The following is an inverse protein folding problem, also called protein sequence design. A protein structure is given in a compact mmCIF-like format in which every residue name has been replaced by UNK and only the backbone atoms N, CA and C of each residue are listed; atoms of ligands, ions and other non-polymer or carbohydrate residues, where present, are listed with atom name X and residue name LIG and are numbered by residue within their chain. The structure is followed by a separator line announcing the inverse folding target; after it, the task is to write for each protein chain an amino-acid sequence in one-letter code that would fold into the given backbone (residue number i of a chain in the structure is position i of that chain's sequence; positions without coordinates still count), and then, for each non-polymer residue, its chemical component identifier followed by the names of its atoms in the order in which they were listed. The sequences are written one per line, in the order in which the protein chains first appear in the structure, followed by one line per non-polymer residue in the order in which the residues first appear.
data_IF_073166039738
#
_entry.id   IF_073166039738
#
_cell.length_a   1.000
_cell.length_b   1.000
_cell.length_c   1.000
_cell.angle_alpha   90.00
_cell.angle_beta   90.00
_cell.angle_gamma   90.00
#
_symmetry.space_group_name_H-M   'P 1'
#
loop_
_entity.id
_entity.type
_entity.pdbx_description
1 polymer ?
#
# COMPACT_ATOMS: atom_id res chain seq x y z
N UNK A 1 8.41 -4.33 -6.56
CA UNK A 1 7.22 -3.24 -6.48
C UNK A 1 6.11 -2.91 -6.14
N UNK A 2 5.85 -1.62 -5.68
CA UNK A 2 5.39 -0.89 -4.04
C UNK A 2 3.52 -1.08 -4.50
N UNK A 3 3.27 -0.99 -5.69
CA UNK A 3 1.60 -0.54 -6.01
C UNK A 3 1.05 -2.51 -5.52
N UNK A 4 0.17 -1.99 -4.76
CA UNK A 4 -0.59 -3.58 -4.22
C UNK A 4 0.30 -4.13 -3.35
N UNK A 5 1.58 -3.31 -2.93
CA UNK A 5 2.39 -4.21 -1.51
C UNK A 5 1.71 -3.97 -0.51
N UNK A 6 1.73 -4.98 0.67
CA UNK A 6 1.24 -5.15 1.78
C UNK A 6 2.41 -4.73 2.55
N UNK A 7 1.77 -3.72 3.80
CA UNK A 7 3.02 -3.02 4.42
C UNK A 7 3.47 -3.91 5.64
N UNK A 8 4.05 -4.99 5.52
CA UNK A 8 4.29 -5.70 6.88
C UNK A 8 5.96 -5.54 7.24
N UNK A 9 6.49 -5.79 8.35
CA UNK A 9 7.98 -5.87 8.73
C UNK A 9 8.99 -6.06 7.84
N UNK A 10 8.95 -6.77 6.59
CA UNK A 10 9.70 -7.11 5.28
C UNK A 10 9.48 -5.52 4.67
N UNK A 11 8.27 -4.82 4.14
CA UNK A 11 8.58 -3.95 3.71
C UNK A 11 8.59 -2.41 4.22
N UNK A 12 8.57 -2.76 5.79
CA UNK A 12 8.96 -1.71 6.45
C UNK A 12 10.94 -1.52 6.37
N UNK A 13 11.23 -3.07 6.43
CA UNK A 13 12.93 -3.42 6.40
C UNK A 13 13.23 -2.75 4.98
N UNK A 14 12.67 -3.06 3.68
CA UNK A 14 12.96 -2.30 2.62
C UNK A 14 12.96 -0.78 2.76
N UNK A 15 11.42 -0.30 3.12
CA UNK A 15 11.36 1.50 2.95
C UNK A 15 12.83 2.03 3.37
N UNK A 16 13.11 1.46 4.64
CA UNK A 16 14.52 1.74 5.58
C UNK A 16 15.41 2.12 4.82
N UNK A 17 15.82 0.82 4.12
CA UNK A 17 16.96 0.51 3.05
C UNK A 17 16.96 1.86 1.67
N UNK A 18 15.73 2.14 1.38
CA UNK A 18 15.38 2.88 0.96
C UNK A 18 15.47 4.60 0.95
N UNK A 19 15.17 4.64 2.17
CA UNK A 19 15.09 5.56 3.25
C UNK A 19 16.83 6.01 3.09
N UNK A 20 17.83 5.04 3.29
CA UNK A 20 19.11 5.86 3.18
C UNK A 20 19.69 5.58 2.21
N UNK A 21 19.19 5.27 0.97
CA UNK A 21 19.41 5.62 -0.53
C UNK A 21 19.29 6.92 -0.95
N UNK A 22 17.95 7.17 -0.75
CA UNK A 22 16.94 8.39 -1.47
C UNK A 22 16.37 9.38 -0.54
N UNK A 23 15.99 9.14 0.78
CA UNK A 23 15.72 9.78 1.56
C UNK A 23 13.94 9.92 1.70
N UNK A 24 13.19 8.83 1.13
CA UNK A 24 11.85 9.12 1.06
C UNK A 24 11.75 9.21 2.09
N UNK A 25 9.91 9.79 2.85
CA UNK A 25 10.13 9.61 4.13
C UNK A 25 9.17 8.15 4.36
N UNK A 26 9.61 7.70 5.79
CA UNK A 26 8.99 6.13 5.98
C UNK A 26 7.51 6.18 6.42
N UNK A 27 7.15 7.47 6.99
CA UNK A 27 5.29 7.11 7.11
C UNK A 27 4.78 7.98 5.87
N UNK A 28 5.66 8.19 4.67
CA UNK A 28 5.60 9.16 3.10
C UNK A 28 4.33 10.03 3.18
N UNK A 29 4.45 11.22 4.34
CA UNK A 29 4.77 12.46 4.46
C UNK A 29 5.47 12.94 3.13
N UNK A 30 4.45 14.17 2.60
CA UNK A 30 4.41 15.33 1.11
C UNK A 30 4.34 14.44 0.36
N UNK A 31 3.18 13.36 0.73
CA UNK A 31 2.70 12.88 -0.58
C UNK A 31 3.42 11.56 -1.49
N UNK A 32 4.37 11.22 -1.21
CA UNK A 32 5.36 9.93 -1.56
C UNK A 32 4.84 8.71 -1.89
N UNK A 33 3.56 8.42 -1.27
CA UNK A 33 2.90 7.41 -1.53
C UNK A 33 1.37 7.39 -0.65
N UNK A 34 0.46 6.53 -1.30
CA UNK A 34 -0.61 6.53 -0.27
C UNK A 34 -1.09 4.83 0.22
N UNK A 35 -1.96 4.67 0.97
CA UNK A 35 -2.29 3.98 1.57
C UNK A 35 -3.63 3.07 1.32
N UNK A 36 -4.12 1.97 1.90
CA UNK A 36 -5.26 1.96 2.35
C UNK A 36 -5.43 0.37 3.14
N UNK A 37 -6.02 1.17 4.46
CA UNK A 37 -6.39 0.29 5.81
C UNK A 37 -7.51 -0.75 4.89
N UNK A 38 -6.79 -2.13 4.87
CA UNK A 38 -7.97 -2.95 4.26
C UNK A 38 -8.23 -4.10 5.37
N UNK A 39 -7.98 -3.95 6.80
CA UNK A 39 -7.97 -4.31 7.91
C UNK A 39 -7.46 -3.76 9.54
N UNK A 40 -8.30 -3.55 10.38
CA UNK A 40 -7.69 -3.14 11.66
C UNK A 40 -8.52 -3.42 12.43
N UNK A 41 -8.22 -2.88 13.80
CA UNK A 41 -8.57 -3.93 15.57
C UNK A 41 -10.05 -3.31 15.50
N UNK A 42 -10.03 -2.50 15.04
CA UNK A 42 -11.59 -1.53 15.02
C UNK A 42 -13.46 -2.08 14.13
N UNK A 43 -12.77 -2.71 12.71
CA UNK A 43 -13.23 -3.55 11.76
C UNK A 43 -13.73 -4.59 12.38
N UNK A 44 -15.63 -4.86 11.79
CA UNK A 44 -16.23 -5.88 11.84
C UNK A 44 -15.90 -7.13 11.49
N UNK A 45 -15.30 -6.73 9.86
CA UNK A 45 -15.07 -7.48 8.62
C UNK A 45 -13.88 -6.72 8.03
N UNK A 46 -13.27 -7.35 7.30
CA UNK A 46 -11.72 -6.65 6.86
C UNK A 46 -12.15 -7.01 5.05
N UNK A 47 -11.58 -5.57 4.41
CA UNK A 47 -11.55 -5.44 2.84
C UNK A 47 -10.73 -6.71 1.83
N UNK A 48 -11.60 -7.22 1.52
CA UNK A 48 -10.85 -8.42 0.30
C UNK A 48 -11.08 -7.86 -0.56
N UNK A 49 -10.03 -7.31 -1.45
CA UNK A 49 -9.79 -6.88 -2.85
C UNK A 49 -9.61 -7.89 -3.75
N UNK A 50 -11.11 -8.17 -4.73
CA UNK A 50 -11.07 -9.18 -5.64
C UNK A 50 -10.55 -8.74 -6.79
N UNK A 51 -10.56 -7.19 -7.32
CA UNK A 51 -9.92 -6.89 -8.60
C UNK A 51 -9.41 -6.13 -8.40
N UNK A 52 -8.34 -5.86 -9.44
CA UNK A 52 -6.92 -4.65 -9.02
C UNK A 52 -6.54 -4.26 -10.16
N UNK A 53 -6.29 -2.83 -10.91
CA UNK A 53 -5.47 -3.04 -11.66
C UNK A 53 -4.10 -1.81 -11.59
N UNK A 54 -3.05 -1.84 -11.87
CA UNK A 54 -1.62 -1.19 -11.79
C UNK A 54 -1.43 0.40 -13.38
N UNK A 55 -1.54 1.08 -12.83
CA UNK A 55 -1.03 1.78 -14.11
C UNK A 55 0.34 2.70 -13.33
N UNK A 56 0.86 3.12 -14.54
CA UNK A 56 2.24 3.31 -14.68
C UNK A 56 2.60 4.68 -15.47
N UNK A 57 2.73 5.51 -14.64
CA UNK A 57 3.49 7.04 -15.21
C UNK A 57 4.71 7.47 -15.09
N UNK A 58 5.68 7.21 -15.59
CA UNK A 58 7.00 7.72 -15.94
C UNK A 58 7.49 7.20 -14.45
N UNK A 59 7.50 7.77 -13.50
CA UNK A 59 7.94 8.01 -12.33
C UNK A 59 6.90 7.56 -11.12
N UNK A 60 5.94 7.54 -11.07
CA UNK A 60 4.78 7.67 -10.33
C UNK A 60 3.88 6.47 -10.72
N UNK A 61 2.75 5.92 -10.03
CA UNK A 61 2.24 4.84 -10.11
C UNK A 61 1.20 4.76 -9.37
N UNK A 62 -0.04 3.97 -9.93
CA UNK A 62 -1.30 3.88 -9.20
C UNK A 62 -2.12 2.47 -8.89
N UNK A 63 -2.54 1.95 -7.79
CA UNK A 63 -3.09 1.06 -7.42
C UNK A 63 -4.67 1.20 -7.28
N UNK A 64 -5.13 0.78 -8.85
CA UNK A 64 -6.77 0.58 -8.36
C UNK A 64 -7.73 -0.09 -7.97
N UNK A 65 -8.22 -0.19 -7.17
CA UNK A 65 -9.17 -0.93 -6.63
C UNK A 65 -10.43 -1.13 -7.75
N UNK A 66 -10.54 -2.01 -8.26
CA UNK A 66 -11.61 -2.18 -9.16
C UNK A 66 -13.21 -2.81 -8.73
N UNK A 67 -12.46 -4.44 -8.05
CA UNK A 67 -14.04 -4.75 -6.96
C UNK A 67 -13.65 -5.25 -5.89
N UNK A 68 -14.02 -4.50 -4.96
CA UNK A 68 -13.95 -5.61 -3.11
C UNK A 68 -14.98 -6.06 -2.57
N UNK A 69 -15.12 -6.94 -1.86
CA UNK A 69 -16.38 -7.04 -0.72
C UNK A 69 -15.55 -6.87 0.92
N UNK A 70 -16.92 -7.16 1.90
CA UNK A 70 -16.54 -7.59 3.06
C UNK A 70 -16.18 -8.64 3.42
N UNK A 71 -14.84 -9.24 3.78
CA UNK A 71 -15.16 -10.40 4.42
C UNK A 71 -15.13 -10.93 6.15
N UNK A 72 -15.47 -11.93 6.80
CA UNK A 72 -15.38 -11.83 7.97
C UNK A 72 -13.70 -12.12 7.99
N UNK A 73 -13.43 -11.67 9.22
CA UNK A 73 -12.00 -12.01 9.94
C UNK A 73 -11.55 -13.07 10.39
#
# INVERSE_FOLDING_TARGET
SWLGRKIDDKAIDELVEINKKVGIDLAFEGGEAETLAVDGPIFKKRINILKNKKTWHLDSGLYIIEEAELEDK
#
